data_IF_783052917786
#
_entry.id   IF_783052917786
#
_cell.length_a   1.000
_cell.length_b   1.000
_cell.length_c   1.000
_cell.angle_alpha   90.00
_cell.angle_beta   90.00
_cell.angle_gamma   90.00
#
_symmetry.space_group_name_H-M   'P 1'
#
loop_
_entity.id
_entity.type
_entity.pdbx_description
1 polymer ?
#
# COMPACT_ATOMS: atom_id res chain seq x y z
N UNK A 1 5.63 13.94 -7.83
CA UNK A 1 6.02 14.72 -9.01
C UNK A 1 6.94 16.04 -9.11
N UNK A 2 6.67 16.87 -8.26
CA UNK A 2 8.25 17.93 -7.77
C UNK A 2 9.64 17.50 -7.70
N UNK A 3 9.58 16.74 -6.41
CA UNK A 3 10.60 16.23 -6.56
C UNK A 3 11.92 16.05 -7.25
N UNK A 4 10.99 14.97 -8.64
CA UNK A 4 11.64 14.46 -9.08
C UNK A 4 11.95 14.99 -10.40
N UNK A 5 11.47 16.31 -10.67
CA UNK A 5 11.55 17.34 -11.99
C UNK A 5 13.04 17.92 -11.43
N UNK A 6 13.13 18.53 -10.27
CA UNK A 6 14.37 19.08 -9.83
C UNK A 6 15.53 18.31 -9.83
N UNK A 7 15.26 17.07 -9.57
CA UNK A 7 16.56 15.67 -9.80
C UNK A 7 17.78 16.04 -11.06
N UNK A 8 16.41 16.65 -12.08
CA UNK A 8 17.17 16.26 -13.63
C UNK A 8 17.74 17.46 -13.93
N UNK A 9 17.92 18.87 -12.84
CA UNK A 9 18.55 19.89 -13.05
C UNK A 9 19.79 20.14 -12.28
N UNK A 10 19.81 19.16 -10.83
CA UNK A 10 20.87 19.48 -10.03
C UNK A 10 21.78 18.22 -10.38
N UNK A 11 21.66 17.35 -11.80
CA UNK A 11 23.19 16.10 -12.07
C UNK A 11 23.98 16.86 -13.42
N UNK A 12 25.03 17.35 -13.02
CA UNK A 12 26.14 17.70 -13.59
C UNK A 12 27.25 16.80 -14.32
N UNK A 13 26.51 15.27 -13.67
CA UNK A 13 28.02 14.37 -13.90
C UNK A 13 27.14 13.63 -14.85
N UNK A 14 27.90 13.08 -16.09
CA UNK A 14 27.36 12.12 -17.04
C UNK A 14 27.09 10.72 -16.23
N UNK A 15 27.85 10.13 -15.57
CA UNK A 15 27.54 9.19 -15.18
C UNK A 15 26.87 8.79 -13.74
N UNK A 16 25.93 10.16 -13.18
CA UNK A 16 24.88 9.90 -12.50
C UNK A 16 23.73 8.84 -12.61
N UNK A 17 23.51 8.04 -11.69
CA UNK A 17 22.45 7.10 -12.19
C UNK A 17 21.00 7.40 -12.05
N UNK A 18 20.88 8.77 -11.46
CA UNK A 18 19.32 9.16 -12.11
C UNK A 18 19.23 10.13 -13.85
N UNK A 19 20.45 9.70 -14.61
CA UNK A 19 20.54 9.95 -15.96
C UNK A 19 19.81 8.51 -16.74
N UNK A 20 19.65 7.41 -16.02
CA UNK A 20 19.22 5.92 -16.59
C UNK A 20 17.71 6.13 -16.90
N UNK A 21 17.85 6.12 -18.44
CA UNK A 21 16.28 6.05 -18.95
C UNK A 21 14.97 5.03 -17.98
N UNK A 22 15.92 3.81 -17.92
CA UNK A 22 14.84 2.69 -17.23
C UNK A 22 14.41 3.16 -15.82
N UNK A 23 15.40 4.17 -14.96
CA UNK A 23 14.84 4.77 -13.79
C UNK A 23 14.02 6.00 -13.76
N UNK A 24 13.90 6.81 -14.99
CA UNK A 24 12.84 8.10 -15.27
C UNK A 24 11.62 7.40 -15.60
N UNK A 25 12.07 6.14 -16.58
CA UNK A 25 10.51 5.55 -17.19
C UNK A 25 9.88 4.68 -15.95
N UNK A 26 10.64 3.82 -15.00
CA UNK A 26 9.74 3.68 -14.08
C UNK A 26 8.88 4.63 -13.06
N UNK A 27 9.77 5.94 -12.93
CA UNK A 27 9.23 6.81 -11.87
C UNK A 27 8.32 8.04 -12.97
N UNK A 28 7.82 7.36 -14.07
CA UNK A 28 6.84 8.29 -14.74
C UNK A 28 5.60 7.60 -14.82
N UNK A 29 5.74 5.74 -14.84
CA UNK A 29 4.46 4.92 -14.97
C UNK A 29 3.89 4.59 -13.79
N UNK A 30 2.82 4.69 -13.43
CA UNK A 30 2.10 4.34 -12.15
C UNK A 30 1.79 5.50 -11.03
N UNK A 31 1.13 5.30 -10.13
CA UNK A 31 0.66 6.40 -9.13
C UNK A 31 1.72 6.68 -7.94
N UNK A 32 1.84 7.55 -7.30
CA UNK A 32 2.53 7.54 -5.98
C UNK A 32 1.86 7.42 -4.83
N UNK A 33 1.16 6.72 -4.05
CA UNK A 33 -0.14 6.76 -3.25
C UNK A 33 0.65 7.52 -1.46
N UNK A 34 0.48 8.51 -1.29
CA UNK A 34 0.93 9.52 -0.14
C UNK A 34 -0.34 8.66 1.39
N UNK A 35 0.33 8.93 1.82
CA UNK A 35 -0.40 9.19 3.36
C UNK A 35 -1.17 10.50 3.29
N UNK A 36 -2.54 10.36 3.83
CA UNK A 36 -3.26 11.01 3.61
C UNK A 36 -3.29 12.23 4.88
N UNK A 37 -2.73 11.27 6.04
CA UNK A 37 -2.82 12.33 7.59
C UNK A 37 -1.35 12.11 8.58
N UNK A 38 -1.10 12.88 9.00
CA UNK A 38 -0.22 12.83 9.98
C UNK A 38 0.09 11.21 11.35
N UNK A 39 1.03 10.55 11.13
CA UNK A 39 0.86 9.42 11.67
C UNK A 39 2.32 9.39 12.74
N UNK A 40 2.08 9.65 13.81
CA UNK A 40 3.08 9.31 14.77
C UNK A 40 3.40 7.44 15.35
N UNK A 41 4.55 7.22 14.79
CA UNK A 41 4.63 5.80 15.39
C UNK A 41 5.88 5.54 16.26
N UNK A 42 5.35 4.65 17.26
CA UNK A 42 6.50 4.54 18.63
C UNK A 42 6.85 3.53 18.53
N UNK A 43 8.25 3.10 18.39
CA UNK A 43 8.36 1.46 18.28
C UNK A 43 9.49 1.35 19.56
N UNK A 44 9.21 0.04 20.26
CA UNK A 44 9.85 -0.62 21.21
C UNK A 44 9.55 -1.89 21.38
N UNK A 45 10.68 -2.18 20.67
CA UNK A 45 10.81 -3.62 19.99
C UNK A 45 10.83 -4.94 21.11
N UNK A 46 11.60 -4.43 22.60
CA UNK A 46 11.81 -5.29 24.03
C UNK A 46 10.27 -4.73 24.90
N UNK A 47 9.35 -4.51 24.58
CA UNK A 47 7.84 -3.60 25.28
C UNK A 47 7.05 -5.10 24.91
N UNK A 48 6.32 -5.41 25.72
CA UNK A 48 4.82 -5.86 25.27
C UNK A 48 4.13 -5.40 24.16
N UNK A 49 4.30 -3.99 24.42
CA UNK A 49 3.23 -3.71 23.15
C UNK A 49 4.67 -3.07 21.81
N UNK A 50 4.65 -3.44 20.93
CA UNK A 50 6.24 -3.46 20.18
C UNK A 50 5.98 -2.13 19.30
N UNK A 51 4.93 -1.70 19.40
CA UNK A 51 4.49 -0.30 18.87
C UNK A 51 3.43 0.44 19.09
N UNK A 52 3.35 1.29 19.23
CA UNK A 52 2.22 2.56 19.52
C UNK A 52 2.02 3.55 18.44
N UNK A 53 0.94 4.02 18.31
CA UNK A 53 0.59 4.81 16.98
C UNK A 53 -0.71 6.15 17.73
N UNK A 54 -0.55 7.34 17.15
CA UNK A 54 -1.54 8.27 17.13
C UNK A 54 -1.90 8.86 16.25
N UNK A 55 -2.86 9.77 15.94
CA UNK A 55 -3.18 10.17 14.32
C UNK A 55 -3.98 11.35 14.98
N UNK A 56 -3.48 12.77 14.10
CA UNK A 56 -3.73 13.85 14.57
C UNK A 56 -5.38 14.18 13.72
N UNK A 57 -5.65 13.49 13.23
CA UNK A 57 -6.80 13.51 12.62
C UNK A 57 -8.60 12.55 13.36
N UNK A 58 -9.19 13.26 14.19
CA UNK A 58 -10.38 12.91 14.47
C UNK A 58 -11.39 12.44 13.89
N UNK A 59 -11.41 12.94 12.65
CA UNK A 59 -12.98 12.73 11.64
C UNK A 59 -12.20 10.82 11.05
N UNK A 60 -11.00 10.87 10.55
CA UNK A 60 -10.10 9.93 10.45
C UNK A 60 -10.33 8.51 11.26
N UNK A 61 -10.32 8.68 12.97
CA UNK A 61 -10.51 7.97 13.57
C UNK A 61 -11.88 7.52 14.03
N UNK A 62 -12.73 8.45 13.91
CA UNK A 62 -13.94 8.46 13.75
C UNK A 62 -14.87 7.26 12.75
N UNK A 63 -14.55 7.91 11.61
CA UNK A 63 -14.22 6.94 10.13
C UNK A 63 -13.74 5.59 10.72
N UNK A 64 -12.74 4.63 10.70
CA UNK A 64 -12.37 3.99 10.21
C UNK A 64 -11.91 3.38 12.00
N UNK A 65 -12.34 3.69 12.74
CA UNK A 65 -11.93 2.92 14.73
C UNK A 65 -10.43 3.20 14.94
N UNK A 66 -10.29 2.29 15.85
CA UNK A 66 -9.01 1.66 15.94
C UNK A 66 -8.64 0.79 14.90
N UNK A 67 -8.82 0.47 14.04
CA UNK A 67 -8.40 0.09 12.52
C UNK A 67 -7.49 1.14 11.49
N UNK A 68 -7.08 2.29 12.08
CA UNK A 68 -6.17 2.67 11.18
C UNK A 68 -5.00 2.35 10.70
N UNK A 69 -4.54 1.15 12.25
CA UNK A 69 -3.39 1.07 11.75
C UNK A 69 -3.33 -0.59 12.75
N UNK A 70 -3.23 -1.58 11.63
CA UNK A 70 -3.34 -2.82 12.29
C UNK A 70 -1.81 -4.08 11.89
N UNK A 71 -1.94 -4.65 13.16
CA UNK A 71 -0.79 -5.54 12.89
C UNK A 71 -0.93 -6.66 12.30
N UNK A 72 0.12 -7.30 11.14
CA UNK A 72 -0.29 -8.49 10.59
C UNK A 72 0.86 -9.48 10.75
N UNK A 73 0.65 -10.70 10.90
CA UNK A 73 1.64 -11.41 10.91
C UNK A 73 2.61 -11.55 9.64
N UNK A 74 4.12 -12.11 10.35
CA UNK A 74 5.15 -11.79 9.30
C UNK A 74 5.22 -12.51 8.39
N UNK A 75 5.29 -12.18 7.03
CA UNK A 75 5.70 -13.17 6.26
C UNK A 75 6.94 -13.80 6.31
N UNK A 76 6.67 -14.92 7.14
CA UNK A 76 7.79 -15.84 7.33
C UNK A 76 9.16 -14.83 7.60
N UNK A 77 10.54 -15.80 7.21
CA UNK A 77 11.76 -15.25 7.91
C UNK A 77 12.39 -14.24 6.46
N UNK A 78 11.02 -13.33 5.81
CA UNK A 78 11.54 -12.47 4.49
C UNK A 78 11.46 -11.36 4.92
N UNK A 79 11.92 -10.80 6.64
CA UNK A 79 11.76 -9.11 6.56
C UNK A 79 13.36 -8.85 5.81
N UNK A 80 13.30 -7.51 5.59
CA UNK A 80 14.77 -6.82 5.30
C UNK A 80 15.04 -6.65 6.86
N UNK A 81 16.38 -6.73 6.96
CA UNK A 81 16.90 -6.76 8.15
C UNK A 81 17.19 -5.12 8.71
N UNK A 82 17.37 -4.82 9.88
CA UNK A 82 16.61 -3.86 10.96
C UNK A 82 15.49 -3.00 10.77
N UNK A 83 14.24 -4.25 10.50
CA UNK A 83 12.87 -4.15 10.51
C UNK A 83 12.35 -4.63 11.76
N UNK A 84 11.04 -4.47 11.77
CA UNK A 84 10.11 -5.67 12.91
C UNK A 84 9.76 -6.67 12.20
N UNK A 85 9.89 -7.82 12.86
CA UNK A 85 8.67 -9.33 12.04
C UNK A 85 7.36 -9.13 11.51
N UNK A 86 7.00 -7.63 12.56
CA UNK A 86 5.00 -7.77 11.75
C UNK A 86 5.40 -6.93 10.99
N UNK A 87 4.64 -7.34 10.43
CA UNK A 87 4.09 -6.22 8.90
C UNK A 87 2.76 -4.94 9.76
N UNK A 88 3.09 -4.01 9.19
CA UNK A 88 2.13 -3.26 9.33
C UNK A 88 1.33 -2.76 9.05
N UNK A 89 -0.23 -2.78 8.83
CA UNK A 89 -0.78 -2.23 7.78
C UNK A 89 -1.37 -1.18 7.92
N UNK A 90 -1.67 0.21 7.59
CA UNK A 90 -2.09 1.29 7.58
C UNK A 90 -3.39 1.32 6.19
N UNK A 91 -4.47 1.31 6.90
CA UNK A 91 -5.97 1.65 6.35
C UNK A 91 -6.02 2.90 5.80
N UNK A 92 -6.16 3.06 4.56
CA UNK A 92 -6.48 4.31 3.92
C UNK A 92 -8.07 4.25 3.98
N UNK A 93 -8.89 5.65 3.50
CA UNK A 93 -10.00 6.00 3.14
C UNK A 93 -10.33 5.47 1.46
N UNK A 94 -9.10 5.56 1.05
CA UNK A 94 -9.10 5.73 -0.10
C UNK A 94 -9.72 4.48 -0.89
N UNK A 95 -10.64 4.34 -1.41
CA UNK A 95 -11.12 3.31 -2.50
C UNK A 95 -10.34 2.80 -4.30
N UNK A 96 -10.27 1.91 -4.42
CA UNK A 96 -9.52 2.06 -6.13
C UNK A 96 -10.47 1.32 -6.87
N UNK A 97 -11.12 1.58 -7.96
CA UNK A 97 -11.57 1.09 -8.76
C UNK A 97 -10.43 0.83 -10.05
N UNK A 98 -10.62 -0.29 -10.73
CA UNK A 98 -9.77 -0.61 -11.55
C UNK A 98 -10.37 -1.34 -12.74
N UNK A 99 -10.58 -0.98 -14.37
CA UNK A 99 -11.17 -2.17 -15.17
C UNK A 99 -11.00 -3.17 -15.09
N UNK A 100 -11.98 -4.23 -15.39
CA UNK A 100 -12.00 -5.55 -15.38
C UNK A 100 -10.43 -6.58 -15.64
N UNK A 101 -10.08 -7.09 -15.01
CA UNK A 101 -8.88 -7.82 -15.21
C UNK A 101 -7.37 -6.99 -15.38
N UNK A 102 -7.74 -5.70 -14.85
CA UNK A 102 -6.32 -5.02 -14.51
C UNK A 102 -6.30 -5.23 -13.11
N UNK A 103 -5.08 -5.99 -13.21
CA UNK A 103 -4.40 -5.63 -11.58
C UNK A 103 -3.20 -4.93 -11.29
N UNK A 104 -2.79 -4.34 -10.08
CA UNK A 104 -2.28 -3.61 -9.87
C UNK A 104 -0.74 -4.12 -9.22
N UNK A 105 -0.21 -3.62 -9.52
CA UNK A 105 1.66 -4.29 -8.46
C UNK A 105 2.33 -2.89 -7.71
N UNK A 106 1.58 -3.19 -6.65
CA UNK A 106 2.18 -2.58 -5.50
C UNK A 106 3.78 -2.72 -5.39
N UNK A 107 4.46 -1.43 -5.07
CA UNK A 107 5.80 -1.02 -5.14
C UNK A 107 5.90 -0.59 -3.42
N UNK A 108 7.28 -0.61 -2.88
CA UNK A 108 7.86 0.51 -2.08
C UNK A 108 8.07 1.62 -3.15
N UNK A 109 8.00 2.82 -2.66
CA UNK A 109 8.68 3.89 -2.71
C UNK A 109 10.27 3.69 -3.68
N UNK A 110 10.44 3.83 -5.14
CA UNK A 110 11.62 3.88 -5.69
C UNK A 110 12.82 4.76 -4.92
N UNK A 111 13.79 5.06 -4.43
CA UNK A 111 14.59 5.92 -3.93
C UNK A 111 14.48 6.87 -2.99
N UNK A 112 13.80 6.00 -1.29
CA UNK A 112 13.10 6.74 -0.45
C UNK A 112 14.25 8.03 0.11
N UNK A 113 12.91 9.58 0.48
CA UNK A 113 14.30 9.67 1.18
C UNK A 113 14.31 9.49 3.21
N UNK A 114 13.18 8.26 3.39
CA UNK A 114 13.10 7.79 4.61
C UNK A 114 13.35 6.37 4.36
N UNK A 115 13.82 6.30 5.68
CA UNK A 115 14.52 4.88 5.84
C UNK A 115 14.06 4.15 7.07
N UNK A 116 13.35 4.47 8.00
CA UNK A 116 12.46 3.97 8.79
C UNK A 116 11.09 2.91 8.45
N UNK A 117 10.75 3.30 7.40
CA UNK A 117 9.85 2.38 7.25
C UNK A 117 9.73 1.71 5.50
N UNK A 118 9.28 0.28 5.15
CA UNK A 118 9.56 0.11 4.17
C UNK A 118 8.08 -0.39 3.27
N UNK A 119 7.68 -0.08 2.54
CA UNK A 119 6.36 -0.60 1.63
C UNK A 119 7.00 -2.26 1.38
N UNK A 120 5.58 -3.10 1.31
CA UNK A 120 5.46 -4.71 0.83
C UNK A 120 5.48 -4.30 -0.37
N UNK A 121 6.17 -5.18 -1.43
CA UNK A 121 5.66 -5.67 -2.65
C UNK A 121 4.26 -6.38 -2.85
N UNK A 122 3.64 -6.47 -4.09
CA UNK A 122 2.49 -7.04 -4.27
C UNK A 122 1.86 -7.32 -5.32
N UNK A 123 1.20 -7.80 -5.41
CA UNK A 123 0.14 -7.96 -6.76
C UNK A 123 -0.96 -7.72 -6.12
N UNK A 124 -2.11 -6.46 -6.08
CA UNK A 124 -3.43 -6.28 -5.74
C UNK A 124 -4.52 -6.25 -7.27
N UNK A 125 -5.43 -7.33 -6.60
CA UNK A 125 -6.66 -7.45 -7.25
C UNK A 125 -7.62 -6.63 -6.71
N UNK A 126 -7.60 -5.25 -7.33
CA UNK A 126 -8.77 -4.64 -7.01
C UNK A 126 -10.62 -4.47 -6.84
N UNK A 127 -10.76 -6.16 -7.74
CA UNK A 127 -12.03 -6.27 -7.93
C UNK A 127 -12.13 -7.93 -6.73
N UNK A 128 -11.30 -7.93 -6.03
CA UNK A 128 -11.29 -8.81 -5.21
C UNK A 128 -11.11 -8.19 -3.65
N UNK A 129 -10.28 -7.17 -3.77
CA UNK A 129 -10.27 -6.33 -2.61
C UNK A 129 -10.38 -4.55 -2.98
N UNK A 130 -11.10 -3.17 -3.07
CA UNK A 130 -11.04 -2.56 -3.38
C UNK A 130 -10.37 -1.24 -2.57
N UNK A 131 -10.00 -1.69 -0.96
CA UNK A 131 -9.47 -1.17 -0.09
C UNK A 131 -8.25 -0.65 -0.25
N UNK A 132 -7.63 0.75 -0.51
CA UNK A 132 -6.19 0.60 -0.62
C UNK A 132 -5.57 0.68 1.01
N UNK A 133 -4.73 -0.12 1.30
CA UNK A 133 -4.18 -1.34 2.42
C UNK A 133 -2.72 -0.84 2.63
N UNK A 134 -1.94 -0.16 2.87
CA UNK A 134 -0.56 0.06 2.84
C UNK A 134 -0.26 -0.81 3.90
N UNK A 135 0.87 -1.48 3.10
CA UNK A 135 1.47 -2.82 4.38
C UNK A 135 3.01 -2.68 4.29
N UNK A 136 3.81 -1.60 5.30
CA UNK A 136 4.87 -2.06 5.39
C UNK A 136 5.47 -2.66 6.52
N UNK A 137 6.74 -2.66 6.41
CA UNK A 137 7.77 -3.13 7.62
C UNK A 137 8.19 -1.52 8.22
N UNK A 138 8.24 -1.48 9.67
CA UNK A 138 8.74 -0.50 10.32
C UNK A 138 10.50 -1.00 10.79
N UNK A 139 11.58 0.17 10.82
CA UNK A 139 12.59 -0.19 11.87
C UNK A 139 12.27 -0.79 12.88
N UNK A 140 13.06 -2.05 13.64
CA UNK A 140 13.61 -2.36 14.65
C UNK A 140 13.86 -1.24 15.66
N UNK A 141 14.37 -0.50 15.71
CA UNK A 141 14.70 0.63 16.24
C UNK A 141 14.16 1.06 17.00
N UNK A 142 14.51 1.29 18.37
CA UNK A 142 13.65 2.32 19.23
C UNK A 142 13.71 3.70 18.99
N UNK A 143 12.02 4.11 19.66
CA UNK A 143 12.32 5.74 18.47
C UNK A 143 10.53 6.16 18.07
N UNK A 144 10.46 7.46 17.97
CA UNK A 144 9.49 7.96 17.45
C UNK A 144 9.47 8.63 16.61
N UNK A 145 8.46 8.18 15.10
CA UNK A 145 8.87 8.02 13.76
C UNK A 145 7.36 8.92 13.26
N UNK A 146 7.73 10.46 13.16
CA UNK A 146 6.68 11.21 12.72
C UNK A 146 6.32 10.96 11.12
N UNK A 147 5.91 10.15 10.09
CA UNK A 147 4.95 10.73 9.14
C UNK A 147 3.97 11.24 8.68
N UNK A 148 4.44 12.29 8.12
CA UNK A 148 3.71 13.98 7.63
C UNK A 148 2.70 13.26 6.74
N UNK A 149 1.63 13.95 6.80
CA UNK A 149 0.63 13.96 5.72
C UNK A 149 1.23 14.84 4.17
N UNK A 150 0.73 13.68 2.97
CA UNK A 150 1.50 13.35 1.69
C UNK A 150 2.66 12.79 1.76
N UNK A 151 3.57 12.25 2.48
CA UNK A 151 4.62 11.77 2.37
C UNK A 151 4.18 10.59 1.76
N UNK A 152 5.07 10.48 0.35
CA UNK A 152 5.18 9.04 -0.25
C UNK A 152 5.17 7.17 0.39
N UNK A 153 4.04 6.50 -0.02
CA UNK A 153 4.33 5.42 1.21
C UNK A 153 4.03 4.49 0.04
N UNK A 154 3.45 4.45 -1.32
CA UNK A 154 3.50 2.82 -2.49
C UNK A 154 3.96 3.97 -3.25
N UNK A 155 4.44 3.02 -4.51
CA UNK A 155 4.11 3.21 -5.75
C UNK A 155 3.43 1.76 -6.17
N UNK A 156 2.22 2.79 -7.38
CA UNK A 156 1.23 1.44 -7.50
C UNK A 156 1.38 1.00 -8.84
N UNK A 157 1.38 0.62 -9.54
CA UNK A 157 1.30 0.33 -11.45
C UNK A 157 0.32 -0.61 -11.89
N UNK A 158 -0.47 -0.59 -12.46
CA UNK A 158 -1.30 -0.81 -13.34
C UNK A 158 -0.78 -1.50 -14.49
N UNK A 159 -0.73 -3.04 -14.40
CA UNK A 159 -0.37 -3.92 -14.80
C UNK A 159 -1.32 -4.14 -16.44
N UNK A 160 -0.93 -3.41 -17.25
CA UNK A 160 -1.59 -3.52 -19.05
C UNK A 160 -1.02 -2.30 -19.24
N UNK A 161 -1.22 -2.68 -21.31
CA UNK A 161 -0.64 -1.81 -22.26
C UNK A 161 -1.75 -0.58 -22.41
N UNK A 162 -3.09 -0.30 -21.70
CA UNK A 162 -3.78 0.02 -21.86
C UNK A 162 -3.32 1.62 -21.35
N UNK A 163 -3.45 2.53 -21.81
CA UNK A 163 -3.35 3.96 -21.23
C UNK A 163 -4.64 4.35 -19.80
N UNK A 164 -4.02 4.38 -18.91
CA UNK A 164 -5.56 4.93 -17.90
C UNK A 164 -5.04 5.96 -16.93
N UNK A 165 -6.04 6.75 -17.53
CA UNK A 165 -5.97 8.19 -16.68
C UNK A 165 -6.54 7.75 -15.12
N UNK A 166 -6.34 8.22 -14.45
CA UNK A 166 -6.52 8.46 -12.81
C UNK A 166 -7.80 9.20 -12.59
N UNK A 167 -9.03 9.05 -12.09
CA UNK A 167 -9.88 10.17 -11.86
C UNK A 167 -9.94 9.65 -10.21
N UNK A 168 -9.57 10.49 -9.56
CA UNK A 168 -10.71 11.02 -7.95
C UNK A 168 -11.54 11.49 -7.94
N UNK A 169 -12.47 11.08 -7.21
CA UNK A 169 -13.91 11.80 -7.16
C UNK A 169 -14.25 11.53 -5.86
N UNK A 170 -15.29 11.55 -5.36
CA UNK A 170 -15.95 11.06 -4.19
C UNK A 170 -16.35 9.73 -4.54
N UNK A 171 -16.78 8.99 -3.11
CA UNK A 171 -17.67 7.97 -3.16
C UNK A 171 -19.28 7.81 -3.52
N UNK A 172 -20.03 7.60 -4.47
CA UNK A 172 -21.27 7.70 -5.07
C UNK A 172 -22.03 6.52 -4.33
N UNK A 173 -23.33 6.56 -4.36
CA UNK A 173 -24.37 5.07 -3.19
C UNK A 173 -24.40 4.11 -4.18
N UNK A 174 -23.08 4.16 -5.54
CA UNK A 174 -23.93 2.63 -6.05
C UNK A 174 -22.08 2.39 -5.64
N UNK A 175 -20.78 2.57 -5.65
CA UNK A 175 -19.92 2.81 -5.07
C UNK A 175 -19.59 1.94 -3.26
N UNK A 176 -20.83 2.44 -2.87
CA UNK A 176 -21.20 2.34 -0.91
C UNK A 176 -21.89 0.38 -1.24
N UNK A 177 -23.11 0.67 -1.84
CA UNK A 177 -23.23 -0.78 -2.33
C UNK A 177 -22.80 -1.76 -2.74
N UNK A 178 -21.59 -1.19 -3.68
CA UNK A 178 -20.41 -2.41 -4.24
C UNK A 178 -19.46 -2.62 -3.20
N UNK A 179 -19.01 -1.44 -2.31
CA UNK A 179 -18.11 -1.75 -1.45
C UNK A 179 -18.89 -2.50 -0.03
N UNK A 180 -20.15 -2.35 0.57
CA UNK A 180 -20.88 -3.21 1.21
C UNK A 180 -20.53 -4.41 1.37
N UNK A 181 -20.91 -5.31 -0.38
CA UNK A 181 -21.11 -6.80 -0.61
C UNK A 181 -19.65 -7.43 -0.53
N UNK A 182 -18.77 -6.11 -1.15
CA UNK A 182 -17.05 -6.69 -0.52
C UNK A 182 -16.87 -6.75 0.39
N UNK A 183 -16.55 -5.99 1.53
CA UNK A 183 -16.64 -5.96 2.92
C UNK A 183 -17.26 -7.32 3.37
N UNK A 184 -18.73 -8.05 2.88
CA UNK A 184 -19.00 -8.78 3.56
C UNK A 184 -18.27 -10.37 3.22
N UNK A 185 -18.21 -10.13 1.66
CA UNK A 185 -17.19 -11.54 1.06
C UNK A 185 -15.59 -11.42 1.93
N UNK A 186 -15.64 -10.58 1.99
CA UNK A 186 -13.55 -10.36 2.60
C UNK A 186 -13.50 -11.23 4.10
N UNK A 187 -14.70 -10.79 4.58
CA UNK A 187 -14.81 -10.94 5.69
C UNK A 187 -15.29 -12.26 6.47
N UNK A 188 -16.42 -13.07 4.78
CA UNK A 188 -16.60 -14.73 5.49
C UNK A 188 -15.08 -15.37 4.67
N UNK A 189 -14.17 -14.72 4.15
CA UNK A 189 -13.29 -15.60 3.03
C UNK A 189 -12.07 -15.87 4.16
N UNK A 190 -12.37 -15.26 5.23
CA UNK A 190 -11.12 -15.68 6.13
C UNK A 190 -11.47 -17.21 6.98
N UNK A 191 -12.20 -17.90 6.93
CA UNK A 191 -12.35 -19.38 7.30
C UNK A 191 -11.55 -19.92 6.85
N UNK A 192 -10.79 -20.62 7.37
CA UNK A 192 -9.18 -21.31 6.37
C UNK A 192 -10.14 -22.61 5.49
N UNK A 193 -11.23 -23.64 6.35
CA UNK A 193 -12.07 -24.09 5.58
C UNK A 193 -12.49 -23.38 3.83
N UNK A 194 -12.68 -22.47 4.03
CA UNK A 194 -13.61 -21.67 2.89
C UNK A 194 -12.32 -20.89 1.64
N UNK A 195 -11.36 -20.87 2.43
CA UNK A 195 -9.49 -20.38 1.74
C UNK A 195 -9.79 -21.37 0.42
N UNK A 196 -9.46 -22.74 1.37
CA UNK A 196 -9.29 -23.86 0.17
C UNK A 196 -10.54 -23.88 -0.85
N UNK A 197 -11.73 -23.47 -0.68
CA UNK A 197 -12.72 -23.50 -1.79
C UNK A 197 -12.49 -22.36 -2.32
N UNK A 198 -12.73 -21.22 -2.06
CA UNK A 198 -12.41 -20.09 -2.72
C UNK A 198 -11.13 -20.08 -3.65
N UNK A 199 -10.31 -20.52 -3.88
CA UNK A 199 -8.91 -20.83 -4.04
C UNK A 199 -9.14 -21.57 -5.06
N UNK A 200 -9.96 -22.38 -5.20
CA UNK A 200 -10.12 -23.90 -5.82
C UNK A 200 -11.22 -22.70 -6.97
N UNK A 201 -12.23 -22.23 -6.73
CA UNK A 201 -13.36 -22.31 -7.61
C UNK A 201 -12.58 -21.07 -8.50
N UNK A 202 -11.49 -20.13 -7.75
CA UNK A 202 -10.85 -18.74 -8.29
C UNK A 202 -9.64 -19.32 -9.21
N UNK A 203 -9.36 -20.56 -9.25
CA UNK A 203 -8.39 -21.35 -9.90
C UNK A 203 -8.98 -22.10 -10.90
N UNK A 204 -9.90 -22.88 -10.81
CA UNK A 204 -11.19 -23.56 -11.79
C UNK A 204 -11.20 -22.56 -13.07
N UNK A 205 -12.18 -21.22 -12.30
CA UNK A 205 -12.50 -19.82 -13.37
C UNK A 205 -11.51 -19.44 -14.01
N UNK A 206 -10.44 -19.43 -13.62
CA UNK A 206 -9.05 -18.69 -14.46
C UNK A 206 -8.58 -19.81 -15.50
N UNK A 207 -9.07 -21.08 -15.42
CA UNK A 207 -8.08 -21.93 -16.18
C UNK A 207 -8.82 -22.92 -17.46
N UNK A 208 -10.17 -23.00 -16.85
CA UNK A 208 -10.87 -23.72 -17.75
C UNK A 208 -12.04 -22.31 -18.72
N UNK A 209 -12.01 -21.38 -18.57
CA UNK A 209 -12.16 -20.18 -19.71
C UNK A 209 -11.04 -19.76 -20.64
N UNK A 210 -10.25 -20.47 -20.89
CA UNK A 210 -9.08 -19.84 -22.09
C UNK A 210 -9.92 -20.99 -22.84
#
# INVERSE_FOLDING_TARGET
MTQYKQAKELVPYPNHVGRCPGIFDLLKIGYIVPIPFDLLMIIRPDAETIFRWEVSNESLLSALGNEVVQLHLPIGDHRPPGFLEQVIKINSPWRVIAPKGVQLLVNPIPYPDIHFFRGVAGLWDVSNSPQLNIQMWFTDQPGEYLIKAGTPMMHIIPLTDKKLDPVVRDATDNDYRWLEKESFATNHSFDPANIKKTTQILFDKHYHDR
#
